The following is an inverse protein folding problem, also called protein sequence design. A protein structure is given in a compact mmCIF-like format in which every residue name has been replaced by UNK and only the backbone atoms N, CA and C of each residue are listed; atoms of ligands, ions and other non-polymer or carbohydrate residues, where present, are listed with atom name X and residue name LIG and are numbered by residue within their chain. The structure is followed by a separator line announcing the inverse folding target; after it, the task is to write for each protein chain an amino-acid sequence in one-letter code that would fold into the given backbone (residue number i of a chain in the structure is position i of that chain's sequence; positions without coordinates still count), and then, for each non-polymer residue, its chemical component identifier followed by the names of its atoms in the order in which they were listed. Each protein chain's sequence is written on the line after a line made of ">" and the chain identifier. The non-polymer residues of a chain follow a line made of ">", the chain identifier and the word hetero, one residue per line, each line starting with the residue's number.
data_IF_979848445735
#
_entry.id   IF_979848445735
#
_cell.length_a   1.000
_cell.length_b   1.000
_cell.length_c   1.000
_cell.angle_alpha   90.00
_cell.angle_beta   90.00
_cell.angle_gamma   90.00
#
_symmetry.space_group_name_H-M   'P 1'
#
loop_
_entity.id
_entity.type
_entity.pdbx_description
1 polymer ?
#
# COMPACT_ATOMS: atom_id res chain seq x y z
N UNK A 1 18.26 66.11 -5.45
CA UNK A 1 17.51 64.56 -6.29
C UNK A 1 18.12 63.58 -5.78
N UNK A 2 17.13 63.07 -5.02
CA UNK A 2 17.63 61.49 -4.42
C UNK A 2 17.11 60.95 -5.27
N UNK A 3 17.68 59.62 -5.28
CA UNK A 3 17.68 58.19 -5.89
C UNK A 3 17.30 56.98 -4.79
N UNK A 4 16.54 56.84 -5.04
CA UNK A 4 15.75 55.24 -3.80
C UNK A 4 16.56 54.32 -4.63
N UNK A 5 16.63 53.48 -4.07
CA UNK A 5 17.45 52.26 -4.30
C UNK A 5 16.13 51.09 -4.10
N UNK A 6 14.86 50.52 -4.96
CA UNK A 6 14.21 49.63 -4.68
C UNK A 6 14.70 48.55 -4.23
N UNK A 7 13.43 47.72 -3.39
CA UNK A 7 14.11 46.87 -2.08
C UNK A 7 13.62 45.72 -2.87
N UNK A 8 14.66 44.85 -3.25
CA UNK A 8 14.12 43.72 -3.74
C UNK A 8 13.77 42.50 -2.64
N UNK A 9 12.56 42.47 -2.95
CA UNK A 9 12.06 41.71 -1.93
C UNK A 9 12.15 39.98 -2.13
N UNK A 10 12.96 39.28 -2.08
CA UNK A 10 13.32 38.13 -2.23
C UNK A 10 12.61 37.44 -0.67
N UNK A 11 11.34 36.83 -1.32
CA UNK A 11 11.13 35.94 -0.43
C UNK A 11 11.93 34.72 -0.31
N UNK A 12 12.18 33.80 1.15
CA UNK A 12 12.69 32.47 1.17
C UNK A 12 12.01 31.91 0.32
N UNK A 13 12.73 30.78 -0.73
CA UNK A 13 12.20 29.70 -1.20
C UNK A 13 12.17 28.67 -0.62
N UNK A 14 10.87 28.23 0.21
CA UNK A 14 11.23 27.22 0.82
C UNK A 14 11.39 25.75 0.35
N UNK A 15 12.93 25.40 0.44
CA UNK A 15 13.33 24.32 0.02
C UNK A 15 12.42 23.05 0.77
N UNK A 16 11.58 22.62 -0.01
CA UNK A 16 11.05 20.95 -0.24
C UNK A 16 12.26 20.02 0.53
N UNK A 17 11.18 20.18 1.97
CA UNK A 17 12.25 19.04 2.58
C UNK A 17 12.19 17.38 2.09
N UNK A 18 13.23 16.29 1.76
CA UNK A 18 13.09 15.73 0.95
C UNK A 18 12.08 14.37 1.62
N UNK A 19 11.52 13.41 0.97
CA UNK A 19 10.47 12.82 1.67
C UNK A 19 11.08 12.29 2.71
N UNK A 20 11.05 11.96 4.44
CA UNK A 20 10.67 11.70 5.17
C UNK A 20 11.07 10.25 4.98
N UNK A 21 12.17 9.09 4.88
CA UNK A 21 12.92 8.21 4.35
C UNK A 21 12.30 7.50 5.64
N UNK A 22 11.10 6.49 4.98
CA UNK A 22 9.71 5.56 5.44
C UNK A 22 10.71 4.87 6.81
N UNK A 23 10.74 5.28 7.97
CA UNK A 23 11.12 4.24 8.82
C UNK A 23 10.14 2.97 8.72
N UNK A 24 10.72 1.80 8.96
CA UNK A 24 9.74 0.64 8.63
C UNK A 24 8.87 0.83 10.24
N UNK A 25 7.77 0.66 10.13
CA UNK A 25 6.74 0.81 11.20
C UNK A 25 6.54 -0.59 12.44
N UNK A 26 7.29 -0.17 13.27
CA UNK A 26 7.59 -1.22 14.47
C UNK A 26 6.93 -1.21 14.79
N UNK A 27 5.84 -2.70 14.34
CA UNK A 27 4.90 -3.49 15.21
C UNK A 27 5.81 -4.00 16.07
N UNK A 28 5.21 -4.01 17.64
CA UNK A 28 6.08 -4.95 18.54
C UNK A 28 5.46 -6.23 18.60
N UNK A 29 5.50 -7.14 18.32
CA UNK A 29 5.31 -8.61 18.32
C UNK A 29 4.83 -9.36 19.31
N UNK A 30 5.44 -8.27 20.68
CA UNK A 30 4.80 -8.78 22.25
C UNK A 30 3.27 -7.96 22.21
N UNK A 31 3.25 -6.95 21.75
CA UNK A 31 1.85 -6.17 21.76
C UNK A 31 0.51 -6.52 20.92
N UNK A 32 0.77 -7.69 19.71
CA UNK A 32 -0.20 -7.91 18.71
C UNK A 32 -1.35 -8.45 19.07
N UNK A 33 -2.28 -7.84 18.77
CA UNK A 33 -4.02 -8.99 18.68
C UNK A 33 -3.81 -9.49 18.09
N UNK A 34 -3.43 -9.30 17.38
CA UNK A 34 -3.68 -10.16 15.74
C UNK A 34 -1.59 -10.60 15.40
N UNK A 35 -1.84 -11.46 14.56
CA UNK A 35 -0.74 -11.73 13.65
C UNK A 35 -1.16 -12.80 12.57
N UNK A 36 -1.78 -12.58 11.46
CA UNK A 36 -2.05 -13.81 10.68
C UNK A 36 -1.05 -13.86 9.48
N UNK A 37 -0.47 -14.94 9.04
CA UNK A 37 0.18 -15.18 7.75
C UNK A 37 -0.96 -16.13 6.28
N UNK A 38 -0.80 -15.96 5.29
CA UNK A 38 -1.61 -16.50 4.63
C UNK A 38 -1.04 -17.01 3.24
N UNK A 39 -0.75 -17.94 2.53
CA UNK A 39 -0.13 -17.68 1.21
C UNK A 39 -0.96 -18.54 0.32
N UNK A 40 -0.81 -17.84 -1.18
CA UNK A 40 -2.20 -18.50 -2.45
C UNK A 40 -1.18 -18.63 -3.22
N UNK A 41 -1.62 -19.31 -4.20
CA UNK A 41 -1.31 -19.74 -5.44
C UNK A 41 -1.49 -18.62 -6.76
N UNK A 42 -0.60 -18.24 -7.26
CA UNK A 42 -0.72 -16.80 -8.19
C UNK A 42 -1.95 -16.97 -9.59
N UNK A 43 -3.01 -17.50 -8.60
CA UNK A 43 -4.42 -17.79 -9.52
C UNK A 43 -5.01 -16.45 -8.93
N UNK A 44 -6.22 -15.95 -10.19
CA UNK A 44 -7.24 -15.39 -9.73
C UNK A 44 -8.10 -15.31 -8.99
N UNK A 45 -8.48 -16.63 -9.26
CA UNK A 45 -9.84 -17.51 -8.59
C UNK A 45 -9.21 -17.56 -7.17
N UNK A 46 -7.93 -17.78 -6.50
CA UNK A 46 -7.81 -17.63 -5.33
C UNK A 46 -7.97 -16.57 -4.41
N UNK A 47 -7.91 -15.52 -5.01
CA UNK A 47 -7.89 -13.78 -4.58
C UNK A 47 -9.03 -13.72 -3.40
N UNK A 48 -10.30 -14.08 -3.98
CA UNK A 48 -11.40 -13.77 -2.84
C UNK A 48 -11.78 -14.90 -2.09
N UNK A 49 -11.51 -16.25 -1.90
CA UNK A 49 -11.60 -17.09 -0.77
C UNK A 49 -10.58 -16.57 0.42
N UNK A 50 -8.81 -16.18 -0.05
CA UNK A 50 -8.21 -15.70 0.77
C UNK A 50 -8.73 -14.45 1.35
N UNK A 51 -8.97 -12.99 0.40
CA UNK A 51 -9.41 -12.10 0.96
C UNK A 51 -10.89 -12.21 2.31
N UNK A 52 -12.13 -13.06 1.80
CA UNK A 52 -12.89 -13.67 2.59
C UNK A 52 -12.24 -14.21 3.97
N UNK A 53 -11.53 -15.04 4.06
CA UNK A 53 -10.62 -16.02 5.14
C UNK A 53 -9.91 -14.34 6.04
N UNK A 54 -9.14 -13.53 5.28
CA UNK A 54 -9.04 -12.45 6.26
C UNK A 54 -9.56 -12.17 7.00
N UNK A 55 -10.63 -11.87 5.64
CA UNK A 55 -11.48 -10.40 6.21
C UNK A 55 -12.83 -10.77 7.68
N UNK A 56 -12.92 -12.31 7.65
CA UNK A 56 -13.87 -12.96 8.85
C UNK A 56 -13.07 -12.99 10.40
N UNK A 57 -11.53 -13.18 9.64
CA UNK A 57 -10.71 -13.22 11.37
C UNK A 57 -10.32 -11.69 11.92
N UNK A 58 -10.63 -10.51 10.70
CA UNK A 58 -10.57 -9.45 10.86
C UNK A 58 -11.51 -8.84 12.08
N UNK A 59 -13.09 -9.42 11.27
CA UNK A 59 -14.22 -8.82 11.93
C UNK A 59 -14.29 -9.62 13.45
N UNK A 60 -13.81 -11.19 13.54
CA UNK A 60 -14.03 -11.50 14.95
C UNK A 60 -13.29 -10.81 15.68
N UNK A 61 -11.98 -10.53 15.63
CA UNK A 61 -10.47 -9.82 16.59
C UNK A 61 -11.18 -8.39 16.52
N UNK A 62 -12.18 -7.79 15.89
CA UNK A 62 -12.42 -6.10 16.09
C UNK A 62 -11.14 -5.26 15.68
N UNK A 63 -10.12 -6.42 14.79
CA UNK A 63 -9.39 -4.96 14.89
C UNK A 63 -8.81 -4.09 14.28
N UNK A 64 -9.57 -3.37 13.90
CA UNK A 64 -9.96 -2.33 12.71
C UNK A 64 -11.91 -1.90 12.53
N UNK A 65 -11.89 -1.86 14.07
CA UNK A 65 -13.69 -1.43 13.41
C UNK A 65 -13.73 -0.78 13.09
N UNK A 66 -15.16 -0.63 11.31
CA UNK A 66 -15.37 0.48 11.06
C UNK A 66 -14.89 0.38 9.70
N UNK A 67 -13.85 0.01 9.57
CA UNK A 67 -12.53 0.22 8.37
C UNK A 67 -12.78 -0.86 7.45
N UNK A 68 -13.85 -2.15 7.58
CA UNK A 68 -13.38 -3.44 7.25
C UNK A 68 -13.92 -3.34 5.52
N UNK A 69 -14.41 -2.22 5.08
CA UNK A 69 -14.33 -1.97 3.58
C UNK A 69 -13.60 -1.68 3.02
N UNK A 70 -12.99 -0.78 3.60
CA UNK A 70 -11.58 -0.44 2.84
C UNK A 70 -10.42 -0.85 2.83
N UNK A 71 -10.17 -1.91 3.77
CA UNK A 71 -9.52 -2.86 3.94
C UNK A 71 -9.80 -3.61 2.81
N UNK A 72 -10.96 -4.61 2.93
CA UNK A 72 -11.24 -5.82 1.95
C UNK A 72 -10.90 -5.28 0.09
N UNK A 73 -11.23 -3.69 -0.15
CA UNK A 73 -10.89 -3.43 -1.34
C UNK A 73 -9.24 -3.10 -1.43
N UNK A 74 -8.65 -2.47 -0.20
CA UNK A 74 -7.19 -2.62 -1.06
C UNK A 74 -6.51 -3.56 -0.55
N UNK A 75 -7.02 -4.61 -0.01
CA UNK A 75 -6.67 -5.83 0.23
C UNK A 75 -6.43 -6.71 -0.80
N UNK A 76 -7.78 -6.65 -1.79
CA UNK A 76 -8.03 -7.17 -2.96
C UNK A 76 -7.50 -6.90 -4.05
N UNK A 77 -7.32 -5.34 -4.37
CA UNK A 77 -6.40 -4.74 -5.15
C UNK A 77 -5.32 -5.16 -4.88
N UNK A 78 -4.10 -5.22 -3.88
CA UNK A 78 -3.49 -5.75 -3.53
C UNK A 78 -2.59 -7.03 -3.83
N UNK A 79 -3.37 -8.20 -3.55
CA UNK A 79 -3.61 -9.74 -4.15
C UNK A 79 -3.85 -9.81 -5.09
N UNK A 80 -4.73 -8.77 -6.05
CA UNK A 80 -4.92 -8.97 -7.24
C UNK A 80 -3.93 -8.35 -8.69
N UNK A 81 -2.86 -7.16 -7.91
CA UNK A 81 -2.35 -7.16 -8.32
C UNK A 81 -0.53 -7.79 -8.24
N UNK A 82 -0.26 -8.13 -7.02
CA UNK A 82 0.58 -9.44 -7.17
C UNK A 82 0.12 -10.48 -7.35
N UNK A 83 -0.85 -10.97 -8.06
CA UNK A 83 -1.34 -12.35 -8.75
C UNK A 83 -0.60 -11.94 -10.39
N UNK A 84 -1.58 -10.58 -10.50
CA UNK A 84 -1.57 -10.38 -12.31
C UNK A 84 -0.28 -10.06 -12.94
N UNK A 85 0.12 -9.18 -11.80
CA UNK A 85 1.60 -8.18 -12.41
C UNK A 85 2.80 -8.88 -11.92
N UNK A 86 2.71 -9.11 -10.65
CA UNK A 86 4.34 -9.92 -9.68
C UNK A 86 4.06 -11.17 -10.26
N UNK A 87 3.37 -11.99 -10.09
CA UNK A 87 3.34 -13.57 -10.49
C UNK A 87 3.16 -13.98 -11.91
N UNK A 88 2.52 -12.94 -12.83
CA UNK A 88 1.66 -12.92 -14.15
C UNK A 88 0.85 -14.09 -14.29
N UNK A 89 0.21 -14.33 -13.52
CA UNK A 89 -0.68 -15.32 -13.20
C UNK A 89 -0.07 -16.70 -13.23
N UNK A 90 1.13 -17.05 -12.45
CA UNK A 90 1.31 -17.93 -12.72
C UNK A 90 1.35 -18.97 -11.73
N UNK A 91 0.30 -20.10 -11.31
CA UNK A 91 -0.55 -20.52 -10.53
C UNK A 91 0.98 -21.27 -10.03
N UNK A 92 2.58 -21.58 -10.57
CA UNK A 92 2.80 -22.44 -9.75
C UNK A 92 3.83 -21.39 -8.79
N UNK A 93 3.83 -20.45 -8.59
CA UNK A 93 4.67 -19.07 -7.72
C UNK A 93 2.93 -18.90 -6.65
N UNK A 94 3.89 -18.37 -5.59
CA UNK A 94 3.14 -18.08 -4.73
C UNK A 94 3.35 -16.15 -4.17
N UNK A 95 1.95 -16.21 -3.48
CA UNK A 95 1.91 -14.48 -3.12
C UNK A 95 1.77 -14.73 -2.02
N UNK A 96 2.48 -14.26 -0.88
CA UNK A 96 2.94 -13.93 0.54
C UNK A 96 1.18 -12.77 1.07
N UNK A 97 0.71 -13.10 2.34
CA UNK A 97 0.01 -11.91 2.87
C UNK A 97 0.29 -12.00 4.24
N UNK A 98 0.64 -11.12 4.92
CA UNK A 98 1.05 -10.91 6.50
C UNK A 98 -0.30 -9.98 6.84
N UNK A 99 -0.83 -10.24 7.87
CA UNK A 99 -1.59 -9.09 8.56
C UNK A 99 -1.37 -9.11 9.98
N UNK A 100 -0.78 -7.72 10.66
CA UNK A 100 -0.92 -7.47 12.09
C UNK A 100 -1.30 -6.53 12.38
N UNK A 101 -1.86 -6.55 13.64
CA UNK A 101 -2.86 -5.32 14.08
C UNK A 101 -2.19 -5.43 15.75
N UNK A 102 -2.50 -4.11 15.94
CA UNK A 102 -2.26 -3.92 17.89
C UNK A 102 -3.45 -2.31 18.01
N UNK A 103 -3.49 -2.46 19.20
CA UNK A 103 -4.52 -1.07 19.75
C UNK A 103 -3.47 0.14 19.22
N UNK A 104 -2.77 0.65 19.68
CA UNK A 104 -2.04 1.55 19.43
C UNK A 104 -1.80 2.10 17.85
N UNK A 105 -1.28 1.21 17.02
CA UNK A 105 -0.90 1.10 15.61
C UNK A 105 -2.02 1.09 14.48
N UNK A 106 -3.02 0.52 15.05
CA UNK A 106 -3.74 0.10 13.42
C UNK A 106 -3.39 -1.25 13.36
N UNK A 107 -3.98 -1.73 12.14
CA UNK A 107 -3.47 -2.84 11.22
C UNK A 107 -2.84 -2.67 9.92
N UNK A 108 -1.45 -3.36 10.02
CA UNK A 108 -0.47 -3.27 8.90
C UNK A 108 -1.15 -4.75 7.98
N UNK A 109 -1.35 -4.47 6.89
CA UNK A 109 -1.07 -5.36 6.02
C UNK A 109 0.67 -5.35 4.93
N UNK A 110 1.24 -6.67 4.88
CA UNK A 110 2.00 -6.90 4.02
C UNK A 110 1.56 -7.64 2.56
N UNK A 111 1.90 -7.33 1.71
CA UNK A 111 1.58 -8.29 0.00
C UNK A 111 2.98 -8.51 -0.14
N UNK A 112 3.62 -9.76 -0.64
CA UNK A 112 4.66 -9.61 -1.42
C UNK A 112 4.53 -10.98 -2.40
N UNK A 113 4.72 -10.26 -3.65
CA UNK A 113 5.13 -11.48 -4.86
C UNK A 113 6.18 -11.80 -5.45
N UNK A 114 6.71 -13.35 -5.99
CA UNK A 114 8.15 -13.23 -6.10
C UNK A 114 8.07 -13.24 -7.84
N UNK A 115 7.70 -11.74 -8.19
CA UNK A 115 7.76 -11.28 -9.13
C UNK A 115 9.29 -10.38 -9.75
N UNK A 116 9.69 -9.35 -10.94
CA UNK A 116 10.81 -8.75 -11.01
C UNK A 116 10.55 -7.28 -10.33
N UNK A 117 9.24 -7.13 -9.91
CA UNK A 117 8.92 -5.52 -9.38
C UNK A 117 8.85 -4.56 -10.66
N UNK A 118 8.68 -3.57 -9.39
CA UNK A 118 8.58 -2.26 -10.56
C UNK A 118 8.93 -1.12 -10.17
N UNK A 119 9.50 0.37 -10.59
CA UNK A 119 9.81 1.46 -10.04
C UNK A 119 8.56 1.75 -9.14
N UNK A 120 7.91 2.17 -8.37
CA UNK A 120 6.94 2.98 -7.59
C UNK A 120 6.69 4.39 -8.35
N UNK A 121 7.85 5.28 -8.15
CA UNK A 121 8.09 6.89 -8.87
C UNK A 121 7.67 6.22 -10.06
N UNK A 122 7.24 5.47 -11.20
CA UNK A 122 6.94 5.80 -12.62
C UNK A 122 5.35 4.79 -12.90
N UNK A 123 4.98 4.77 -11.66
CA UNK A 123 3.59 4.70 -11.66
C UNK A 123 2.91 6.17 -11.91
N UNK A 124 2.41 5.95 -13.14
CA UNK A 124 1.65 7.35 -13.28
C UNK A 124 0.51 8.04 -12.86
N UNK A 125 -0.30 9.21 -12.66
CA UNK A 125 -1.48 9.29 -12.22
C UNK A 125 -2.31 8.67 -13.04
N UNK A 126 -3.41 7.86 -12.59
CA UNK A 126 -4.81 7.42 -13.06
C UNK A 126 -5.30 8.31 -13.89
N UNK A 127 -5.70 10.02 -13.20
CA UNK A 127 -6.56 10.93 -13.48
C UNK A 127 -6.01 11.72 -14.53
N UNK A 128 -4.58 11.76 -15.33
CA UNK A 128 -4.11 12.17 -16.57
C UNK A 128 -3.89 11.73 -17.36
N UNK A 129 -4.31 12.29 -18.43
CA UNK A 129 -3.60 11.77 -19.91
C UNK A 129 -4.00 9.89 -20.44
N UNK A 130 -3.42 9.78 -20.89
CA UNK A 130 -3.37 7.71 -21.39
C UNK A 130 -3.55 7.05 -20.06
N UNK A 131 -3.05 7.24 -19.05
CA UNK A 131 -3.02 6.29 -17.85
C UNK A 131 -4.44 6.32 -16.93
N UNK A 132 -5.54 6.75 -17.36
CA UNK A 132 -6.80 6.42 -17.30
C UNK A 132 -7.15 4.87 -17.85
N UNK A 133 -6.82 4.45 -18.94
CA UNK A 133 -6.83 3.20 -19.06
C UNK A 133 -5.69 1.79 -18.54
N UNK A 134 -4.62 2.53 -17.98
CA UNK A 134 -3.85 1.13 -17.16
C UNK A 134 -4.27 0.97 -15.66
N UNK A 135 -4.32 -0.75 -15.63
CA UNK A 135 -5.06 -1.01 -14.98
C UNK A 135 -4.50 -0.72 -13.67
N UNK A 136 -3.09 -1.00 -13.53
CA UNK A 136 -2.25 -1.15 -12.71
C UNK A 136 -2.25 0.23 -11.42
N UNK A 137 -1.84 1.26 -12.31
CA UNK A 137 -2.30 2.58 -11.80
C UNK A 137 -3.57 2.85 -11.15
N UNK A 138 -4.28 2.10 -11.93
CA UNK A 138 -5.64 2.64 -10.80
C UNK A 138 -6.49 1.94 -9.32
N UNK A 139 -5.33 0.45 -9.40
CA UNK A 139 -5.76 -0.16 -8.41
C UNK A 139 -4.67 0.71 -7.08
N UNK A 140 -3.13 0.65 -7.64
CA UNK A 140 -2.72 1.46 -6.48
C UNK A 140 -3.10 2.58 -6.44
N UNK A 141 -4.07 3.80 -6.90
CA UNK A 141 -4.34 5.21 -6.79
C UNK A 141 -5.62 4.73 -5.95
N UNK A 142 -6.43 3.45 -5.91
CA UNK A 142 -7.50 3.18 -5.03
C UNK A 142 -6.55 2.70 -3.10
N UNK A 143 -5.72 2.00 -3.96
CA UNK A 143 -5.13 1.55 -2.32
C UNK A 143 -4.88 2.71 -1.66
N UNK A 144 -4.31 3.86 -2.52
CA UNK A 144 -3.49 4.60 -1.41
C UNK A 144 -4.67 5.86 -1.26
N UNK A 145 -5.79 5.52 -1.82
CA UNK A 145 -6.84 6.31 -1.13
C UNK A 145 -7.62 5.93 0.02
N UNK A 146 -7.54 4.21 0.31
CA UNK A 146 -8.42 3.73 0.95
C UNK A 146 -7.46 3.83 2.20
N UNK A 147 -6.66 3.55 2.51
CA UNK A 147 -5.07 3.35 3.48
C UNK A 147 -4.48 4.64 4.03
N UNK A 148 -4.35 4.63 5.18
CA UNK A 148 -3.33 5.89 5.50
C UNK A 148 -2.41 6.00 5.41
N UNK A 149 -1.26 5.34 5.29
CA UNK A 149 -0.18 5.01 4.73
C UNK A 149 0.17 3.77 3.90
N UNK A 150 0.60 3.88 3.08
CA UNK A 150 1.10 2.91 1.94
C UNK A 150 2.92 3.28 1.59
N UNK A 151 3.05 1.61 1.63
CA UNK A 151 4.84 2.00 1.12
C UNK A 151 5.22 1.23 0.72
N UNK A 152 5.90 1.05 -0.84
CA UNK A 152 6.29 -0.43 -1.28
C UNK A 152 8.00 -0.29 -0.86
N UNK A 153 8.68 -1.78 -0.76
CA UNK A 153 9.95 -2.04 -0.65
C UNK A 153 9.89 -3.13 -1.74
N UNK A 154 11.29 -3.72 -1.51
CA UNK A 154 12.08 -4.39 -2.33
C UNK A 154 11.78 -3.98 -3.98
N UNK A 155 12.08 -3.03 -4.51
CA UNK A 155 11.74 -2.85 -5.91
C UNK A 155 10.07 -2.83 -6.17
N UNK A 156 9.28 -2.95 -5.43
CA UNK A 156 8.20 -2.83 -5.40
C UNK A 156 7.06 -4.40 -5.88
N UNK A 157 7.86 -5.07 -5.32
CA UNK A 157 7.57 -6.32 -5.06
C UNK A 157 6.91 -6.82 -3.51
N UNK A 158 6.93 -5.59 -2.40
CA UNK A 158 6.53 -5.84 -1.44
C UNK A 158 5.71 -4.50 -1.18
N UNK A 159 4.60 -4.75 -0.73
CA UNK A 159 3.62 -3.25 -0.18
C UNK A 159 2.95 -3.49 1.04
N UNK A 160 3.31 -2.29 2.09
CA UNK A 160 2.91 -2.26 3.01
C UNK A 160 1.97 -1.10 2.98
N UNK A 161 1.20 -1.59 3.37
CA UNK A 161 -0.30 -1.12 4.08
C UNK A 161 -0.68 -0.62 5.45
N UNK A 162 -0.70 0.21 5.83
CA UNK A 162 -1.64 0.39 7.19
C UNK A 162 -2.96 1.33 7.22
N UNK A 163 -4.23 1.11 8.06
CA UNK A 163 -5.10 1.48 8.44
C UNK A 163 -5.23 1.35 9.93
N UNK A 164 -5.21 3.16 10.92
CA UNK A 164 -5.43 3.27 11.81
C UNK A 164 -6.84 3.30 11.77
#
# INVERSE_FOLDING_TARGET
>A
MADSPSADNQQPKEEAQPPRASQPWAFDAAKLDLKLSVTLAADRDAVDPVVRSVMNVLRETQCAPGREDDIELALTEALANAVIHGAKNDPTKIVECDVACDAEHGMLIVVRDPGPGFDPAKIADPRHGENVYSNHGRGIYLINQLMDEVQFHKNGTEIHMLKK
#
